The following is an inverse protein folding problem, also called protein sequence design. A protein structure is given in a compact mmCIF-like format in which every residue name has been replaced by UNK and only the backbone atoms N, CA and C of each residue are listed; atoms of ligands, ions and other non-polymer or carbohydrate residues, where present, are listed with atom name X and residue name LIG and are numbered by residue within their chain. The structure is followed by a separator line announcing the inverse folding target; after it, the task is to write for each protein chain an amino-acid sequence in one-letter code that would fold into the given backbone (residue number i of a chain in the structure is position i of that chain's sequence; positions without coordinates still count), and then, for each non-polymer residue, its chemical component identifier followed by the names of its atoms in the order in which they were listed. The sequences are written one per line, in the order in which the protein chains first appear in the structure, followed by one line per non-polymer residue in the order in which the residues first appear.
data_IF_340208835249
#
_entry.id   IF_340208835249
#
_cell.length_a   1.000
_cell.length_b   1.000
_cell.length_c   1.000
_cell.angle_alpha   90.00
_cell.angle_beta   90.00
_cell.angle_gamma   90.00
#
_symmetry.space_group_name_H-M   'P 1'
#
loop_
_entity.id
_entity.type
_entity.pdbx_description
1 polymer ?
#
# COMPACT_ATOMS: atom_id res chain seq x y z
N UNK A 1 -35.40 -16.28 46.22
CA UNK A 1 -33.69 -15.72 46.39
C UNK A 1 -32.95 -15.33 45.07
N UNK A 2 -32.61 -14.63 44.37
CA UNK A 2 -32.65 -14.70 42.74
C UNK A 2 -31.18 -13.73 42.28
N UNK A 3 -30.20 -14.20 42.94
CA UNK A 3 -28.71 -13.26 43.21
C UNK A 3 -28.71 -12.97 41.23
N UNK A 4 -28.78 -11.60 41.47
CA UNK A 4 -28.14 -10.98 40.24
C UNK A 4 -26.71 -10.39 40.15
N UNK A 5 -26.22 -11.02 39.30
CA UNK A 5 -25.02 -11.05 38.88
C UNK A 5 -24.73 -10.06 37.90
N UNK A 6 -24.29 -9.22 38.50
CA UNK A 6 -23.30 -8.01 37.99
C UNK A 6 -22.79 -8.59 36.76
N UNK A 7 -23.02 -7.85 35.57
CA UNK A 7 -22.42 -7.90 34.45
C UNK A 7 -20.83 -7.04 34.33
N UNK A 8 -19.75 -7.15 34.48
CA UNK A 8 -18.44 -5.96 34.71
C UNK A 8 -18.51 -5.95 33.45
N UNK A 9 -18.43 -4.25 33.60
CA UNK A 9 -18.43 -3.35 32.07
C UNK A 9 -17.19 -3.97 31.09
N UNK A 10 -16.97 -4.51 30.20
CA UNK A 10 -15.49 -4.63 30.12
C UNK A 10 -15.17 -2.77 29.31
N UNK A 11 -14.06 -2.68 29.95
CA UNK A 11 -13.30 -1.48 29.87
C UNK A 11 -13.03 -1.53 28.54
N UNK A 12 -13.38 -0.43 27.22
CA UNK A 12 -12.74 -0.23 25.63
C UNK A 12 -11.11 -0.34 26.22
N UNK A 13 -10.40 -0.82 25.39
CA UNK A 13 -9.30 -0.55 25.77
C UNK A 13 -8.92 0.58 25.00
N UNK A 14 -8.39 1.33 26.25
CA UNK A 14 -7.57 2.56 25.59
C UNK A 14 -6.78 2.77 24.84
N UNK A 15 -6.99 3.60 23.68
CA UNK A 15 -5.98 3.82 22.02
C UNK A 15 -4.55 3.44 23.03
N UNK A 16 -3.59 2.64 22.16
CA UNK A 16 -2.35 2.27 22.89
C UNK A 16 -1.67 3.47 22.50
N UNK A 17 -0.54 4.19 23.20
CA UNK A 17 -0.02 5.37 22.99
C UNK A 17 0.66 5.14 21.12
N UNK A 18 0.76 6.32 21.04
CA UNK A 18 0.98 6.13 19.44
C UNK A 18 2.44 6.03 19.78
N UNK A 19 3.49 5.52 18.47
CA UNK A 19 5.37 4.95 19.14
C UNK A 19 5.51 6.32 18.56
N UNK A 20 6.66 6.26 18.88
CA UNK A 20 7.89 7.66 18.38
C UNK A 20 7.98 6.94 16.52
N UNK A 21 8.62 5.78 16.64
CA UNK A 21 8.84 5.22 14.86
C UNK A 21 7.87 4.34 15.31
N UNK A 22 6.57 4.02 14.15
CA UNK A 22 6.03 2.78 13.91
C UNK A 22 4.89 3.14 12.57
N UNK A 23 4.16 2.43 12.47
CA UNK A 23 3.02 2.08 11.16
C UNK A 23 1.52 1.40 11.31
N UNK A 24 0.58 2.30 11.00
CA UNK A 24 -0.53 1.67 10.63
C UNK A 24 -1.02 1.65 9.85
N UNK A 25 -1.97 0.44 9.03
CA UNK A 25 -2.36 -0.19 7.88
C UNK A 25 -3.67 0.69 7.78
N UNK A 26 -3.83 1.65 6.84
CA UNK A 26 -5.71 2.10 7.04
C UNK A 26 -6.09 1.33 5.61
N UNK A 27 -6.67 0.64 6.44
CA UNK A 27 -7.48 -0.21 5.29
C UNK A 27 -9.17 0.28 4.52
N UNK A 28 -8.81 0.83 3.22
CA UNK A 28 -10.24 1.76 2.69
C UNK A 28 -10.90 1.17 1.79
N UNK A 29 -10.37 -0.48 1.65
CA UNK A 29 -12.19 -1.06 0.86
C UNK A 29 -10.75 -2.74 0.75
N UNK A 30 -11.59 -3.56 0.21
CA UNK A 30 -11.25 -4.82 -0.05
C UNK A 30 -12.07 -5.22 -0.84
N UNK A 31 -11.27 -6.55 -1.77
CA UNK A 31 -12.26 -7.24 -2.72
C UNK A 31 -12.37 -9.11 -2.41
N UNK A 32 -13.19 -9.63 -2.00
CA UNK A 32 -13.10 -11.09 -1.92
C UNK A 32 -12.68 -11.70 -3.79
N UNK A 33 -11.88 -12.28 -4.08
CA UNK A 33 -11.27 -13.13 -4.67
C UNK A 33 -11.05 -14.74 -4.72
N UNK A 34 -11.53 -15.14 -5.69
CA UNK A 34 -10.99 -16.95 -5.28
C UNK A 34 -9.46 -16.97 -5.17
N UNK A 35 -8.93 -17.54 -4.48
CA UNK A 35 -7.53 -17.57 -4.12
C UNK A 35 -6.56 -17.83 -5.05
N UNK A 36 -7.40 -18.76 -6.42
CA UNK A 36 -6.32 -19.12 -7.52
C UNK A 36 -5.70 -17.68 -8.39
N UNK A 37 -6.67 -16.88 -8.06
CA UNK A 37 -6.34 -15.44 -8.64
C UNK A 37 -4.81 -14.75 -7.76
N UNK A 38 -4.80 -14.90 -6.97
CA UNK A 38 -3.74 -14.66 -6.02
C UNK A 38 -2.54 -15.25 -5.81
N UNK A 39 -2.25 -16.75 -5.87
CA UNK A 39 -1.44 -17.60 -5.66
C UNK A 39 -1.72 -19.00 -7.10
N UNK A 40 -0.46 -19.42 -7.56
CA UNK A 40 -0.52 -20.31 -8.50
C UNK A 40 -0.76 -21.91 -7.63
N UNK A 41 -1.83 -22.56 -8.21
CA UNK A 41 -2.72 -23.68 -7.55
C UNK A 41 -3.15 -23.54 -6.11
N UNK A 42 -3.83 -22.08 -5.71
CA UNK A 42 -4.65 -21.81 -5.05
C UNK A 42 -6.05 -22.27 -5.57
N UNK A 43 -7.19 -22.61 -4.97
CA UNK A 43 -8.56 -22.96 -4.71
C UNK A 43 -9.22 -22.24 -5.53
N UNK A 44 -10.34 -22.59 -5.96
CA UNK A 44 -11.27 -21.37 -7.26
C UNK A 44 -12.42 -21.56 -6.17
N UNK A 45 -12.65 -21.99 -5.29
CA UNK A 45 -13.96 -22.06 -4.20
C UNK A 45 -13.93 -21.13 -3.12
N UNK A 46 -12.01 -21.58 -2.76
CA UNK A 46 -11.53 -20.27 -1.53
C UNK A 46 -11.37 -18.96 -2.09
N UNK A 47 -12.45 -17.92 -1.08
CA UNK A 47 -12.30 -16.64 -1.49
C UNK A 47 -11.19 -16.17 -0.48
N UNK A 48 -10.70 -14.97 -0.72
CA UNK A 48 -9.46 -14.45 0.46
C UNK A 48 -9.82 -13.31 -0.20
N UNK A 49 -9.20 -12.15 0.79
CA UNK A 49 -9.60 -10.85 0.64
C UNK A 49 -8.79 -10.36 0.21
N UNK A 50 -8.87 -9.08 -0.99
CA UNK A 50 -7.34 -8.33 -1.47
C UNK A 50 -7.86 -7.31 -0.60
N UNK A 51 -6.55 -6.48 -0.13
CA UNK A 51 -7.24 -5.28 0.55
C UNK A 51 -6.69 -4.17 0.12
N UNK A 52 -7.18 -2.40 -0.20
CA UNK A 52 -7.05 -1.64 -0.81
C UNK A 52 -6.51 -0.50 0.45
N UNK A 53 -5.12 -0.49 0.77
CA UNK A 53 -4.77 -0.11 2.16
C UNK A 53 -3.81 1.26 1.68
N UNK A 54 -3.80 1.67 2.58
CA UNK A 54 -2.84 3.11 2.50
C UNK A 54 -2.09 2.56 4.01
N UNK A 55 -0.79 3.10 4.44
CA UNK A 55 0.29 2.91 5.25
C UNK A 55 0.77 4.29 6.16
N UNK A 56 -0.11 4.68 7.18
CA UNK A 56 0.28 5.71 7.80
C UNK A 56 1.49 5.28 8.71
N UNK A 57 3.04 6.10 8.20
CA UNK A 57 4.49 6.30 9.31
C UNK A 57 4.17 7.09 10.03
N UNK A 58 4.57 7.24 11.25
CA UNK A 58 4.66 7.78 12.53
C UNK A 58 6.06 8.28 12.70
N UNK A 59 6.46 9.07 12.86
CA UNK A 59 7.83 9.44 12.98
C UNK A 59 8.06 10.48 13.63
N UNK A 60 8.20 10.49 15.22
CA UNK A 60 8.38 11.56 15.81
C UNK A 60 6.82 12.70 16.28
N UNK A 61 7.06 13.74 15.68
CA UNK A 61 5.46 14.57 15.29
C UNK A 61 5.30 14.56 13.98
N UNK A 62 6.13 14.21 13.10
CA UNK A 62 5.55 14.17 11.60
C UNK A 62 4.86 12.50 11.24
N UNK A 63 4.11 12.66 10.35
CA UNK A 63 3.22 11.49 9.70
C UNK A 63 3.32 12.13 7.98
N UNK A 64 3.55 10.50 7.64
CA UNK A 64 3.91 9.98 6.12
C UNK A 64 2.83 9.24 5.94
N UNK A 65 1.81 9.31 4.74
CA UNK A 65 1.29 8.02 4.23
C UNK A 65 1.87 7.78 2.84
N UNK A 66 1.87 6.63 2.72
CA UNK A 66 2.88 5.25 2.09
C UNK A 66 0.79 4.70 1.06
N UNK A 67 1.25 5.30 -0.08
CA UNK A 67 -0.15 5.42 -0.68
C UNK A 67 -1.77 5.29 -0.32
N UNK A 68 -2.40 5.65 -1.32
CA UNK A 68 -3.85 6.61 -0.63
C UNK A 68 -4.84 5.77 -0.40
N UNK A 69 -4.87 4.67 -1.30
CA UNK A 69 -6.11 3.38 -1.66
C UNK A 69 -7.27 4.15 -2.06
N UNK A 70 -8.48 3.41 -2.08
CA UNK A 70 -9.40 4.31 -2.73
C UNK A 70 -9.79 5.16 -1.79
N UNK A 71 -10.52 6.63 -2.82
CA UNK A 71 -10.13 8.09 -2.32
C UNK A 71 -11.78 8.12 -2.21
N UNK A 72 -12.09 9.11 -1.82
CA UNK A 72 -13.89 9.90 -1.70
C UNK A 72 -14.42 10.05 -3.20
N UNK A 73 -13.64 10.03 -3.92
CA UNK A 73 -15.16 10.01 -5.45
C UNK A 73 -14.40 8.58 -6.16
N UNK A 74 -13.51 7.85 -5.84
CA UNK A 74 -13.86 6.69 -6.07
C UNK A 74 -14.72 5.83 -7.07
N UNK A 75 -16.28 6.15 -6.66
CA UNK A 75 -17.42 5.64 -7.66
C UNK A 75 -17.46 6.02 -8.82
N UNK A 76 -17.46 7.89 -8.56
CA UNK A 76 -16.96 8.54 -10.46
C UNK A 76 -15.94 8.06 -11.02
N UNK A 77 -14.55 7.87 -10.67
CA UNK A 77 -13.58 7.85 -10.91
C UNK A 77 -13.47 6.05 -11.51
N UNK A 78 -14.13 5.48 -11.05
CA UNK A 78 -14.30 3.93 -11.53
C UNK A 78 -15.28 3.68 -13.16
N UNK A 79 -16.05 4.55 -12.96
CA UNK A 79 -17.45 4.98 -14.11
C UNK A 79 -16.18 5.26 -14.84
N UNK A 80 -15.35 6.29 -15.06
CA UNK A 80 -14.80 6.76 -15.79
C UNK A 80 -13.25 6.13 -16.52
N UNK A 81 -12.79 5.44 -15.40
CA UNK A 81 -11.37 5.27 -15.63
C UNK A 81 -11.27 3.04 -15.81
N UNK A 82 -12.52 2.88 -15.25
CA UNK A 82 -12.39 1.53 -15.89
C UNK A 82 -13.29 0.90 -16.64
N UNK A 83 -12.71 0.05 -18.08
CA UNK A 83 -13.48 -0.34 -19.29
C UNK A 83 -14.59 -1.12 -18.69
N UNK A 84 -15.68 -1.04 -19.12
CA UNK A 84 -17.27 -2.20 -18.91
C UNK A 84 -16.82 -3.82 -19.18
N UNK A 85 -15.92 -4.37 -19.57
CA UNK A 85 -15.75 -5.82 -19.61
C UNK A 85 -14.76 -6.32 -18.34
N UNK A 86 -13.84 -4.99 -17.99
CA UNK A 86 -13.12 -5.26 -16.98
C UNK A 86 -13.51 -5.17 -15.49
N UNK A 87 -14.84 -4.79 -14.81
CA UNK A 87 -15.52 -4.39 -14.10
C UNK A 87 -16.20 -5.80 -13.88
N UNK A 88 -15.92 -7.06 -13.71
CA UNK A 88 -16.62 -8.27 -13.41
C UNK A 88 -15.33 -8.89 -12.84
N UNK A 89 -13.95 -8.74 -13.23
CA UNK A 89 -13.11 -8.97 -12.91
C UNK A 89 -12.11 -7.84 -11.81
N UNK A 90 -12.22 -6.68 -12.22
CA UNK A 90 -11.64 -5.53 -11.14
C UNK A 90 -12.38 -4.33 -10.50
N UNK A 91 -12.86 -4.86 -9.36
CA UNK A 91 -13.64 -4.74 -8.52
C UNK A 91 -13.20 -4.07 -7.05
N UNK A 92 -13.91 -3.50 -6.35
CA UNK A 92 -14.15 -3.33 -5.27
C UNK A 92 -15.35 -3.16 -4.07
N UNK A 93 -15.27 -4.07 -2.91
CA UNK A 93 -16.57 -3.75 -2.25
C UNK A 93 -16.57 -2.81 -1.73
N UNK A 94 -18.16 -2.60 -0.78
CA UNK A 94 -18.62 -1.38 0.11
C UNK A 94 -18.38 -2.02 1.16
N UNK A 95 -18.67 -1.18 2.20
CA UNK A 95 -18.26 0.26 1.89
C UNK A 95 -16.58 0.58 2.07
N UNK A 96 -16.30 1.95 0.90
CA UNK A 96 -15.62 2.70 1.31
C UNK A 96 -15.05 3.35 2.24
N UNK A 97 -14.30 3.66 3.18
CA UNK A 97 -13.66 4.05 4.05
C UNK A 97 -12.29 4.80 3.94
N UNK A 98 -12.13 6.27 3.13
CA UNK A 98 -11.20 6.56 3.16
C UNK A 98 -10.10 7.10 3.82
N UNK A 99 -8.84 6.51 3.56
CA UNK A 99 -7.92 6.86 4.64
C UNK A 99 -7.80 8.59 4.98
N UNK A 100 -8.47 9.53 4.06
CA UNK A 100 -8.42 11.33 4.88
C UNK A 100 -9.49 10.89 6.24
N UNK A 101 -10.35 10.43 5.59
CA UNK A 101 -12.17 10.12 6.43
C UNK A 101 -11.41 9.08 8.04
N UNK A 102 -10.76 8.34 7.76
CA UNK A 102 -10.39 7.09 8.85
C UNK A 102 -9.29 8.73 9.91
N UNK A 103 -8.15 9.11 9.21
CA UNK A 103 -7.23 10.16 9.86
C UNK A 103 -7.90 10.83 10.55
N UNK A 104 -9.10 11.59 9.57
CA UNK A 104 -10.07 12.92 10.45
C UNK A 104 -10.54 12.24 11.69
N UNK A 105 -11.05 11.13 11.57
CA UNK A 105 -12.03 11.06 12.69
C UNK A 105 -10.92 10.25 14.26
N UNK A 106 -9.89 10.12 13.77
CA UNK A 106 -8.96 10.12 14.93
C UNK A 106 -8.07 11.23 15.26
N UNK A 107 -8.30 12.13 14.80
CA UNK A 107 -7.89 13.54 14.93
C UNK A 107 -5.96 13.85 14.52
N UNK A 108 -5.95 12.67 13.52
CA UNK A 108 -4.45 13.07 12.82
C UNK A 108 -4.24 14.39 12.10
N UNK A 109 -3.67 15.33 12.42
CA UNK A 109 -3.38 17.08 11.66
C UNK A 109 -3.41 16.69 10.32
N UNK A 110 -3.53 17.32 9.20
CA UNK A 110 -3.60 17.34 7.87
C UNK A 110 -2.09 16.87 7.99
N UNK A 111 -1.94 16.18 6.84
CA UNK A 111 0.06 15.45 6.09
C UNK A 111 -0.07 16.14 5.25
N UNK A 112 1.18 16.31 5.51
CA UNK A 112 2.18 17.51 4.42
C UNK A 112 3.01 16.22 3.55
N UNK A 113 2.71 15.12 3.73
CA UNK A 113 3.41 13.82 2.57
C UNK A 113 2.85 12.74 2.57
N UNK A 114 2.49 12.35 1.33
CA UNK A 114 1.79 11.16 0.76
C UNK A 114 3.27 10.63 -0.09
N UNK A 115 3.70 9.71 -0.21
CA UNK A 115 4.41 9.20 -1.12
C UNK A 115 3.39 7.63 -1.66
N UNK A 116 3.13 7.75 -3.27
CA UNK A 116 2.81 6.56 -4.17
C UNK A 116 3.77 6.10 -4.36
N UNK A 117 3.67 4.26 -3.80
CA UNK A 117 4.55 2.93 -4.46
C UNK A 117 4.35 3.38 -6.09
N UNK A 118 3.76 3.27 -6.14
CA UNK A 118 2.88 3.71 -7.77
C UNK A 118 1.62 4.74 -8.22
N UNK A 119 1.04 5.06 -9.30
CA UNK A 119 0.26 5.31 -9.39
C UNK A 119 -1.31 5.23 -10.48
N UNK A 120 -1.01 3.74 -9.99
CA UNK A 120 -2.48 3.41 -10.46
C UNK A 120 -3.34 3.57 -9.95
N UNK A 121 -5.02 3.24 -9.76
CA UNK A 121 -5.92 3.20 -9.40
C UNK A 121 -6.35 3.02 -7.79
N UNK A 122 -6.06 1.87 -7.52
CA UNK A 122 -5.92 1.69 -6.26
C UNK A 122 -4.88 2.03 -5.25
N UNK A 123 -3.81 2.75 -5.64
CA UNK A 123 -2.64 3.62 -4.83
C UNK A 123 -2.97 4.27 -4.47
N UNK A 124 -3.26 5.39 -5.85
CA UNK A 124 -3.60 6.80 -6.64
C UNK A 124 -5.14 7.40 -6.09
N UNK A 125 -5.80 6.20 -5.58
CA UNK A 125 -7.36 6.72 -5.19
C UNK A 125 -7.74 8.18 -4.40
N UNK A 126 -7.04 8.00 -3.31
CA UNK A 126 -7.57 8.85 -2.45
C UNK A 126 -6.44 9.80 -2.90
N UNK A 127 -5.20 10.17 -3.72
CA UNK A 127 -4.15 11.22 -3.83
C UNK A 127 -5.02 12.82 -3.44
N UNK A 128 -6.34 12.94 -4.48
CA UNK A 128 -6.88 14.14 -3.89
C UNK A 128 -7.76 14.48 -2.88
N UNK A 129 -7.90 13.35 -2.02
CA UNK A 129 -8.16 13.81 -0.56
C UNK A 129 -6.89 14.42 0.33
N UNK A 130 -5.71 14.34 0.01
CA UNK A 130 -5.00 15.15 0.28
C UNK A 130 -4.40 16.42 -0.12
N UNK A 131 -4.84 17.28 -0.36
CA UNK A 131 -4.46 19.27 -1.24
C UNK A 131 -3.44 19.82 0.01
N UNK A 132 -3.48 19.70 1.17
CA UNK A 132 -2.11 19.91 1.65
C UNK A 132 -1.01 19.16 1.79
N UNK A 133 -0.99 17.87 1.04
CA UNK A 133 0.46 17.67 0.79
C UNK A 133 1.16 17.58 -0.24
N UNK A 134 2.43 17.23 -0.25
CA UNK A 134 3.32 17.44 -1.02
C UNK A 134 3.30 15.54 -1.56
N UNK A 135 2.67 15.31 -2.84
CA UNK A 135 3.06 14.03 -3.28
C UNK A 135 4.00 13.41 -4.27
N UNK A 136 4.47 12.63 -3.57
CA UNK A 136 5.81 12.29 -3.83
C UNK A 136 5.96 10.99 -4.56
N UNK A 137 6.36 10.91 -5.72
CA UNK A 137 6.67 9.89 -6.87
C UNK A 137 7.91 9.79 -7.92
N UNK A 138 8.66 8.38 -7.42
CA UNK A 138 9.79 8.15 -8.22
C UNK A 138 9.38 8.93 -9.96
N UNK A 139 10.29 9.98 -10.19
CA UNK A 139 10.49 10.36 -11.99
C UNK A 139 10.08 9.53 -13.05
N UNK A 140 10.35 8.53 -13.09
CA UNK A 140 9.52 7.92 -13.72
C UNK A 140 7.90 7.00 -13.97
N UNK A 141 7.58 6.98 -12.79
CA UNK A 141 5.99 7.43 -12.30
C UNK A 141 5.52 8.43 -13.10
N UNK A 142 6.37 9.80 -12.37
CA UNK A 142 5.66 11.24 -12.73
C UNK A 142 5.17 11.10 -14.18
N UNK A 143 5.87 10.41 -15.15
CA UNK A 143 5.75 10.30 -16.59
C UNK A 143 4.24 9.25 -17.08
N UNK A 144 4.01 8.64 -15.93
CA UNK A 144 2.89 7.86 -16.18
C UNK A 144 1.70 9.20 -15.50
N UNK A 145 1.67 9.59 -14.59
CA UNK A 145 1.24 10.59 -13.99
C UNK A 145 0.57 11.42 -15.02
N UNK A 146 1.63 12.28 -15.69
CA UNK A 146 1.53 13.44 -16.72
C UNK A 146 0.66 12.49 -18.12
N UNK A 147 1.29 11.34 -18.19
CA UNK A 147 0.26 10.68 -19.52
C UNK A 147 -0.71 9.55 -19.16
N UNK A 148 -1.68 10.06 -17.96
CA UNK A 148 -2.42 9.09 -17.70
C UNK A 148 -3.17 8.28 -18.64
N UNK A 149 -3.80 7.09 -17.90
CA UNK A 149 -4.21 5.65 -19.02
C UNK A 149 -5.52 5.44 -18.30
N UNK A 150 -6.32 4.65 -18.96
CA UNK A 150 -7.72 3.72 -18.24
C UNK A 150 -7.38 2.27 -18.07
N UNK A 151 -8.15 1.57 -17.80
CA UNK A 151 -8.14 -0.10 -16.95
C UNK A 151 -7.82 -0.56 -16.01
N UNK A 152 -7.58 -1.80 -15.55
CA UNK A 152 -6.95 -2.06 -14.35
C UNK A 152 -5.57 -1.78 -13.71
N UNK A 153 -4.41 -1.52 -14.59
CA UNK A 153 -3.41 -0.95 -14.29
C UNK A 153 -2.74 0.40 -15.02
N UNK A 154 -4.34 1.27 -14.87
CA UNK A 154 -4.29 2.27 -15.51
C UNK A 154 -4.02 3.66 -14.00
N UNK A 155 -3.47 3.97 -14.87
CA UNK A 155 -2.94 5.77 -14.02
C UNK A 155 -3.85 6.83 -14.08
N UNK A 156 -5.15 7.04 -13.68
CA UNK A 156 -6.90 6.91 -14.34
C UNK A 156 -6.30 8.91 -14.30
N UNK A 157 -6.61 9.61 -15.16
CA UNK A 157 -6.77 11.04 -15.16
C UNK A 157 -7.85 11.61 -13.96
N UNK A 158 -8.45 10.81 -13.94
CA UNK A 158 -9.41 11.29 -12.82
C UNK A 158 -9.44 11.59 -11.68
N UNK A 159 -8.37 10.66 -11.04
CA UNK A 159 -7.49 10.74 -9.60
C UNK A 159 -5.84 11.29 -9.65
N UNK A 160 -5.74 11.55 -10.86
CA UNK A 160 -3.94 12.70 -10.70
C UNK A 160 -4.19 14.10 -11.25
N UNK A 161 -5.11 14.32 -12.02
CA UNK A 161 -5.14 15.36 -12.72
C UNK A 161 -5.59 16.94 -11.67
N UNK A 162 -6.18 16.63 -10.80
CA UNK A 162 -6.73 17.63 -9.79
C UNK A 162 -5.74 18.99 -9.32
N UNK A 163 -5.98 19.79 -10.05
CA UNK A 163 -4.81 21.00 -9.66
C UNK A 163 -4.76 21.57 -8.36
N UNK A 164 -5.23 20.49 -7.01
CA UNK A 164 -5.15 20.26 -6.11
C UNK A 164 -3.75 19.61 -5.67
N UNK A 165 -3.26 18.85 -6.46
CA UNK A 165 -2.53 17.50 -6.12
C UNK A 165 -1.33 18.54 -6.31
N UNK A 166 -0.18 18.60 -5.29
CA UNK A 166 1.01 19.07 -5.03
C UNK A 166 1.90 17.70 -5.59
N UNK A 167 2.15 17.56 -7.23
CA UNK A 167 2.84 16.26 -7.29
C UNK A 167 4.71 16.31 -6.89
N UNK A 168 5.54 15.90 -6.37
CA UNK A 168 6.94 16.11 -6.31
C UNK A 168 7.52 14.80 -6.77
N UNK A 169 8.60 15.02 -7.43
CA UNK A 169 9.37 13.75 -7.67
C UNK A 169 10.28 13.44 -6.89
N UNK A 170 10.29 12.36 -6.17
CA UNK A 170 11.43 11.57 -5.12
C UNK A 170 12.35 11.31 -6.13
N UNK A 171 14.08 11.99 -5.10
CA UNK A 171 15.26 12.43 -5.71
C UNK A 171 16.46 10.82 -4.55
N UNK A 172 16.34 10.52 -4.95
CA UNK A 172 17.12 8.92 -4.69
C UNK A 172 18.76 9.28 -5.12
N UNK A 173 19.20 9.13 -3.72
CA UNK A 173 20.89 8.95 -3.35
C UNK A 173 21.59 7.75 -4.20
N UNK A 174 22.61 7.75 -4.47
CA UNK A 174 23.44 6.81 -4.91
C UNK A 174 23.84 6.18 -3.52
N UNK A 175 23.01 5.72 -2.29
CA UNK A 175 23.31 5.48 -1.38
C UNK A 175 22.66 3.47 -1.19
N UNK A 176 23.49 2.72 -1.61
CA UNK A 176 22.85 1.48 -1.36
C UNK A 176 21.90 1.37 0.16
N UNK A 177 21.01 0.24 -0.31
CA UNK A 177 20.42 -0.03 0.56
C UNK A 177 20.00 -0.96 0.61
N UNK A 178 19.97 -2.23 1.67
CA UNK A 178 19.63 -3.67 1.68
C UNK A 178 19.26 -4.20 0.47
N UNK A 179 20.37 -4.11 -0.84
CA UNK A 179 21.01 -4.73 -1.74
C UNK A 179 20.37 -3.82 -2.93
N UNK A 180 19.93 -2.47 -2.86
CA UNK A 180 19.30 -1.58 -3.86
C UNK A 180 20.53 -0.64 -3.98
N UNK A 181 20.65 -0.47 -4.96
CA UNK A 181 22.02 0.82 -5.37
C UNK A 181 21.51 2.23 -4.96
N UNK A 182 20.00 2.29 -4.86
CA UNK A 182 19.74 3.92 -4.67
C UNK A 182 19.11 3.82 -3.44
N UNK A 183 19.12 5.19 -2.43
CA UNK A 183 17.62 5.01 -1.56
C UNK A 183 17.49 6.56 -1.12
N UNK A 184 16.51 6.74 -0.76
CA UNK A 184 16.24 7.70 0.35
C UNK A 184 15.37 7.27 1.34
N UNK A 185 16.24 8.01 2.06
CA UNK A 185 16.30 8.21 3.83
C UNK A 185 15.22 9.33 3.93
N UNK A 186 14.24 9.26 4.30
CA UNK A 186 13.20 10.42 4.59
C UNK A 186 13.24 11.52 5.78
N UNK A 187 13.83 10.96 6.62
CA UNK A 187 14.06 11.64 8.13
C UNK A 187 15.64 11.68 8.36
N UNK A 188 16.15 11.06 7.44
CA UNK A 188 18.14 10.96 7.38
C UNK A 188 18.10 10.66 9.27
N UNK A 189 17.64 9.17 9.21
CA UNK A 189 18.02 8.52 10.56
C UNK A 189 18.22 6.90 10.12
N UNK A 190 18.04 6.55 9.27
CA UNK A 190 17.73 5.12 8.50
C UNK A 190 16.35 4.41 9.19
N UNK A 191 15.14 5.18 9.50
CA UNK A 191 14.34 4.20 9.95
C UNK A 191 13.20 4.34 8.55
N UNK A 192 12.86 5.25 7.80
CA UNK A 192 12.08 5.05 7.07
C UNK A 192 12.71 5.52 5.76
N UNK A 193 12.97 4.68 4.86
CA UNK A 193 14.09 4.53 3.66
C UNK A 193 13.57 4.28 2.80
N UNK A 194 13.38 4.90 1.62
CA UNK A 194 12.89 4.13 -0.03
C UNK A 194 13.67 3.77 -0.94
N UNK A 195 13.42 2.61 -1.54
CA UNK A 195 14.33 2.59 -2.58
C UNK A 195 13.47 2.08 -3.92
N UNK A 196 14.03 2.53 -5.13
CA UNK A 196 13.77 1.85 -6.44
C UNK A 196 13.34 0.62 -6.85
N UNK A 197 12.30 -0.15 -6.94
CA UNK A 197 12.00 -0.97 -7.28
C UNK A 197 11.15 -1.06 -8.44
N UNK A 198 12.16 -0.49 -9.95
CA UNK A 198 10.58 -0.23 -11.33
C UNK A 198 10.62 -2.00 -11.50
N UNK A 199 9.68 -2.09 -11.68
CA UNK A 199 8.84 -3.40 -12.11
C UNK A 199 7.65 -3.48 -12.76
N UNK A 200 6.35 -3.60 -11.82
CA UNK A 200 5.13 -3.25 -11.78
C UNK A 200 4.86 -2.20 -12.56
N UNK A 201 5.07 -1.22 -12.54
CA UNK A 201 5.63 0.12 -13.18
C UNK A 201 6.89 0.52 -13.38
N UNK A 202 7.16 1.46 -13.86
CA UNK A 202 8.43 1.72 -14.27
C UNK A 202 9.38 2.66 -13.46
N UNK A 203 8.19 3.07 -12.62
CA UNK A 203 8.75 4.23 -11.09
C UNK A 203 8.35 3.54 -9.93
N UNK A 204 8.14 2.17 -9.58
CA UNK A 204 7.62 1.30 -8.85
C UNK A 204 8.60 1.82 -7.44
N UNK A 205 8.25 1.99 -6.56
CA UNK A 205 8.78 2.30 -5.06
C UNK A 205 8.54 1.20 -4.12
N UNK A 206 9.47 0.99 -2.96
CA UNK A 206 9.25 -0.40 -1.99
C UNK A 206 9.49 0.69 -0.91
N UNK A 207 8.96 0.69 0.62
CA UNK A 207 9.78 1.57 1.55
C UNK A 207 9.91 0.34 2.85
N UNK A 208 10.80 0.73 3.24
CA UNK A 208 11.50 -0.03 4.51
C UNK A 208 10.91 0.69 5.87
N UNK A 209 10.45 0.89 6.65
CA UNK A 209 10.00 1.32 8.15
C UNK A 209 10.27 0.33 8.83
N UNK A 210 11.61 0.86 10.21
CA UNK A 210 12.28 0.39 11.21
C UNK A 210 11.37 1.10 12.71
N UNK A 211 10.05 0.11 13.25
CA UNK A 211 9.79 0.20 14.39
C UNK A 211 10.51 0.24 15.53
N UNK A 212 9.92 1.13 16.48
CA UNK A 212 10.53 1.35 17.90
C UNK A 212 11.19 0.01 18.93
N UNK A 213 10.56 -1.03 18.59
CA UNK A 213 10.90 -2.13 18.57
C UNK A 213 12.29 -2.78 17.81
N UNK A 214 13.00 -1.86 17.06
CA UNK A 214 14.09 -2.51 16.01
C UNK A 214 13.31 -3.18 14.79
N UNK A 215 12.39 -3.81 15.10
CA UNK A 215 12.02 -4.88 14.07
C UNK A 215 11.83 -3.86 12.60
N UNK A 216 11.96 -4.71 11.32
CA UNK A 216 12.23 -3.76 9.68
C UNK A 216 10.61 -4.28 9.03
N UNK A 217 9.81 -3.63 8.75
CA UNK A 217 8.73 -3.85 7.59
C UNK A 217 9.33 -3.30 6.29
N UNK A 218 9.26 -4.38 5.41
CA UNK A 218 9.45 -3.60 3.81
C UNK A 218 8.05 -3.52 3.28
N UNK A 219 7.31 -2.45 2.76
CA UNK A 219 6.13 -2.50 1.87
C UNK A 219 6.82 -2.35 0.44
N UNK A 220 6.30 -3.27 -0.24
CA UNK A 220 7.09 -3.72 -1.41
C UNK A 220 5.89 -3.11 -2.85
N UNK A 221 4.51 -2.74 -2.57
CA UNK A 221 3.37 -2.04 -3.36
C UNK A 221 2.82 -3.60 -3.89
N UNK A 222 3.33 -3.10 -4.93
CA UNK A 222 2.36 -4.38 -6.43
C UNK A 222 3.43 -5.50 -6.87
N UNK A 223 4.71 -5.15 -6.75
CA UNK A 223 6.09 -6.08 -7.03
C UNK A 223 5.23 -7.50 -6.90
N UNK A 224 4.42 -7.94 -5.48
CA UNK A 224 3.84 -9.10 -5.52
C UNK A 224 2.40 -9.04 -4.60
N UNK A 225 1.41 -9.29 -4.97
CA UNK A 225 0.47 -9.45 -4.56
C UNK A 225 0.18 -9.92 -2.93
N UNK A 226 0.72 -11.00 -2.94
CA UNK A 226 1.19 -11.98 -1.42
C UNK A 226 2.06 -12.26 -1.54
N UNK A 227 2.89 -12.34 -0.06
CA UNK A 227 3.95 -13.45 0.73
C UNK A 227 4.09 -15.10 -0.22
N UNK A 228 2.46 -15.18 -0.53
CA UNK A 228 2.81 -16.53 -0.67
C UNK A 228 2.86 -16.99 -2.10
N UNK A 229 2.72 -15.80 -2.67
CA UNK A 229 3.24 -15.20 -4.04
C UNK A 229 4.66 -15.69 -4.06
N UNK A 230 5.13 -14.43 -3.12
CA UNK A 230 6.86 -14.25 -3.55
C UNK A 230 7.57 -15.73 -3.03
N UNK A 231 6.76 -16.71 -1.80
CA UNK A 231 7.59 -17.71 -1.24
C UNK A 231 7.55 -18.61 -2.57
N UNK A 232 6.54 -18.91 -3.47
CA UNK A 232 6.48 -20.08 -4.30
C UNK A 232 7.37 -19.29 -5.33
N UNK A 233 8.06 -17.70 -5.82
CA UNK A 233 8.96 -17.29 -6.76
C UNK A 233 8.30 -17.23 -8.06
N UNK A 234 7.00 -16.89 -8.52
CA UNK A 234 6.24 -17.40 -9.10
C UNK A 234 5.20 -15.80 -9.18
N UNK A 235 5.21 -15.33 -10.65
CA UNK A 235 4.26 -13.38 -10.70
C UNK A 235 3.57 -14.23 -10.60
N UNK A 236 2.59 -12.81 -10.66
CA UNK A 236 1.13 -12.77 -10.73
C UNK A 236 0.45 -14.04 -11.34
N UNK A 237 -0.75 -13.71 -11.65
CA UNK A 237 -1.49 -15.24 -12.30
C UNK A 237 -1.28 -14.52 -13.95
N UNK A 238 -1.22 -15.18 -14.78
CA UNK A 238 0.35 -14.43 -16.16
C UNK A 238 -0.84 -13.29 -16.93
N UNK A 239 -2.04 -13.79 -16.45
CA UNK A 239 -3.18 -12.65 -17.56
C UNK A 239 -3.28 -11.39 -16.19
N UNK A 240 -3.42 -11.69 -15.25
CA UNK A 240 -3.17 -9.99 -13.85
C UNK A 240 -1.87 -9.64 -14.72
N UNK A 241 -0.97 -10.34 -14.83
CA UNK A 241 0.51 -9.32 -14.61
C UNK A 241 0.87 -8.97 -16.04
N UNK A 242 0.11 -9.48 -16.81
CA UNK A 242 0.43 -8.89 -18.30
C UNK A 242 -0.49 -7.39 -18.59
N UNK A 243 -1.58 -7.54 -17.44
CA UNK A 243 -2.82 -6.33 -17.70
C UNK A 243 -2.36 -5.23 -16.78
N UNK A 244 -1.68 -5.40 -15.76
CA UNK A 244 -1.15 -4.59 -14.84
C UNK A 244 0.37 -3.98 -14.39
N UNK A 245 0.93 -5.25 -15.06
CA UNK A 245 2.63 -4.94 -15.46
C UNK A 245 3.45 -4.57 -16.35
N UNK A 246 3.85 -3.42 -16.24
CA UNK A 246 4.54 -2.99 -17.55
C UNK A 246 5.95 -3.47 -18.08
N UNK A 247 6.69 -4.36 -17.10
CA UNK A 247 7.40 -5.34 -17.47
C UNK A 247 7.55 -6.24 -16.63
N UNK A 248 6.70 -7.78 -17.35
CA UNK A 248 6.67 -9.20 -16.76
C UNK A 248 7.96 -9.64 -16.34
N UNK A 249 9.14 -9.22 -17.05
CA UNK A 249 10.60 -10.32 -16.85
C UNK A 249 11.09 -9.22 -16.00
N UNK A 250 11.26 -8.03 -16.00
CA UNK A 250 12.00 -6.80 -14.57
C UNK A 250 10.72 -7.19 -13.09
N UNK A 251 9.74 -7.48 -13.36
CA UNK A 251 8.91 -7.67 -12.44
C UNK A 251 9.09 -9.49 -11.40
N UNK A 252 9.57 -10.20 -12.38
CA UNK A 252 10.24 -11.67 -12.04
C UNK A 252 11.73 -11.10 -11.38
N UNK A 253 12.37 -10.54 -12.00
CA UNK A 253 13.52 -9.91 -11.04
C UNK A 253 13.42 -9.24 -9.71
N UNK A 254 12.36 -8.37 -9.88
CA UNK A 254 12.24 -7.82 -8.25
C UNK A 254 11.59 -9.32 -7.43
N UNK A 255 10.53 -10.01 -7.82
CA UNK A 255 10.31 -10.82 -6.73
C UNK A 255 11.37 -11.66 -6.37
N UNK A 256 12.47 -12.23 -7.09
CA UNK A 256 13.60 -12.84 -6.94
C UNK A 256 14.75 -12.18 -5.85
N UNK A 257 14.38 -10.67 -6.32
CA UNK A 257 15.50 -10.27 -5.30
C UNK A 257 14.36 -9.79 -3.89
N UNK A 258 13.29 -9.60 -3.43
CA UNK A 258 12.65 -9.37 -2.76
C UNK A 258 12.59 -10.71 -2.11
N UNK A 259 12.45 -11.77 -2.50
CA UNK A 259 12.49 -12.97 -2.09
C UNK A 259 14.10 -13.52 -1.48
N UNK A 260 15.49 -13.42 -2.26
CA UNK A 260 16.67 -13.12 -1.24
C UNK A 260 16.69 -12.59 -0.42
N UNK A 261 16.15 -11.16 -0.12
CA UNK A 261 16.21 -10.18 1.08
C UNK A 261 15.71 -11.19 1.94
N UNK A 262 14.71 -11.57 1.87
CA UNK A 262 13.94 -12.51 2.82
C UNK A 262 14.53 -13.60 3.46
N UNK A 263 15.67 -14.25 2.71
CA UNK A 263 16.16 -15.47 2.95
C UNK A 263 17.22 -14.75 3.72
N UNK A 264 17.68 -13.81 3.58
CA UNK A 264 19.02 -13.08 4.11
C UNK A 264 18.84 -12.34 5.23
N UNK A 265 17.57 -11.96 5.88
CA UNK A 265 17.15 -11.30 6.83
C UNK A 265 15.66 -11.60 7.35
N UNK A 266 15.82 -12.62 8.05
CA UNK A 266 14.96 -13.63 8.73
C UNK A 266 13.97 -12.90 9.62
N UNK A 267 13.92 -12.08 9.87
CA UNK A 267 13.51 -10.77 11.05
C UNK A 267 12.40 -9.93 10.27
N UNK A 268 13.09 -9.70 8.99
CA UNK A 268 12.27 -8.44 8.27
C UNK A 268 10.90 -9.12 7.78
N UNK A 269 9.86 -8.39 8.15
CA UNK A 269 8.75 -8.52 7.49
C UNK A 269 8.35 -7.94 6.36
N UNK A 270 7.97 -8.82 5.14
CA UNK A 270 7.38 -7.76 3.76
C UNK A 270 6.43 -7.98 4.03
N UNK A 271 5.37 -7.06 3.78
CA UNK A 271 3.89 -6.42 3.87
C UNK A 271 3.30 -6.05 1.90
N UNK A 272 3.15 -7.03 1.88
CA UNK A 272 2.08 -6.38 0.11
C UNK A 272 1.12 -5.48 0.50
N UNK A 273 0.54 -4.97 -0.61
CA UNK A 273 -0.06 -3.63 -0.74
C UNK A 273 -1.65 -4.55 -0.70
N UNK A 274 -2.10 -5.75 -1.39
CA UNK A 274 -3.16 -6.79 -0.90
C UNK A 274 -3.27 -8.12 -0.38
N UNK A 275 -2.04 -7.91 0.61
CA UNK A 275 -2.21 -9.21 1.04
C UNK A 275 -3.01 -9.58 2.61
N UNK A 276 -4.93 -9.60 2.79
CA UNK A 276 -5.12 -9.40 3.65
C UNK A 276 -4.33 -10.61 5.07
N UNK A 277 -3.83 -11.65 4.75
CA UNK A 277 -3.04 -12.38 5.71
C UNK A 277 -1.96 -11.90 6.65
N UNK A 278 -1.42 -11.44 5.71
CA UNK A 278 -0.41 -10.37 6.61
C UNK A 278 -0.46 -9.64 6.92
N UNK A 279 -1.87 -8.50 6.53
CA UNK A 279 -2.06 -7.36 7.38
C UNK A 279 -3.31 -7.54 8.42
N UNK A 280 -4.24 -8.16 8.49
CA UNK A 280 -5.01 -8.79 9.46
C UNK A 280 -3.85 -9.46 10.51
N UNK A 281 -2.91 -9.42 10.23
CA UNK A 281 -1.71 -9.92 11.73
C UNK A 281 -1.27 -9.45 12.13
N UNK A 282 -1.31 -7.87 11.55
CA UNK A 282 -0.48 -6.98 11.79
C UNK A 282 -1.58 -6.07 12.61
N UNK A 283 -2.47 -5.94 12.12
CA UNK A 283 -3.82 -5.05 12.66
C UNK A 283 -3.89 -3.66 11.70
N UNK A 284 -5.56 -3.37 12.08
CA UNK A 284 -5.74 -1.73 11.31
C UNK A 284 -5.64 -0.76 12.17
N UNK A 285 -5.54 0.35 11.43
CA UNK A 285 -5.45 1.83 12.35
C UNK A 285 -7.20 1.78 13.18
N UNK A 286 -7.15 2.05 14.39
CA UNK A 286 -5.88 3.22 14.98
C UNK A 286 -4.82 2.32 15.78
N UNK A 287 -4.56 0.85 15.15
CA UNK A 287 -3.74 0.06 16.19
C UNK A 287 -2.05 0.51 15.37
N UNK A 288 -1.25 0.57 15.69
CA UNK A 288 0.20 0.58 15.44
C UNK A 288 0.69 -0.33 15.68
N UNK A 289 1.76 -0.60 14.57
CA UNK A 289 3.04 -1.58 14.86
C UNK A 289 3.82 -0.91 15.05
N UNK A 290 4.82 -1.46 16.00
CA UNK A 290 5.95 -0.44 16.95
C UNK A 290 6.85 -1.09 17.22
#
# INVERSE_FOLDING_TARGET
MVTHASLAQTTDPKPDAAPDVGFAIVKTSQVAVPQALLVPGGSITKQVNSNFSAFLVKHHNDYLLFDTGMGSQIDSQYQQGMPIWWRLFFKYDKPVVTARTQLDNAGIPPLQRVILSHSHWDHAGGAQDFPEARVGVASAELELVRSPSTGPGGTWQSQTSAATIQWEPLVFQPIPFKGYPESLDVFKDGKVVLVPMPSHTPGSVGLFVTVDSGKQYFFIGDVAWTVAALQQGKPKFWVAGKLVDSNPQQTQSSIEKVRALMQSEPDLVVVPAHDSTVQDSLGYFPAWVR
#
